data_IF_821457910628
#
_entry.id   IF_821457910628
#
_cell.length_a   1.000
_cell.length_b   1.000
_cell.length_c   1.000
_cell.angle_alpha   90.00
_cell.angle_beta   90.00
_cell.angle_gamma   90.00
#
_symmetry.space_group_name_H-M   'P 1'
#
loop_
_entity.id
_entity.type
_entity.pdbx_description
1 polymer ?
#
# COMPACT_ATOMS: atom_id res chain seq x y z
N UNK A 1 -7.15 -9.20 -4.89
CA UNK A 1 -8.07 -10.11 -5.76
C UNK A 1 -9.24 -9.22 -6.28
N UNK A 2 -10.16 -9.18 -7.28
CA UNK A 2 -11.45 -8.67 -7.59
C UNK A 2 -12.50 -9.47 -7.88
N UNK A 3 -13.05 -9.53 -6.70
CA UNK A 3 -14.40 -11.28 -6.53
C UNK A 3 -13.61 -12.20 -6.80
N UNK A 4 -13.84 -12.84 -8.11
CA UNK A 4 -13.23 -14.14 -8.06
C UNK A 4 -11.74 -14.31 -8.90
N UNK A 5 -11.45 -13.38 -9.43
CA UNK A 5 -10.62 -13.12 -10.53
C UNK A 5 -9.12 -12.25 -9.73
N UNK A 6 -7.61 -12.82 -9.79
CA UNK A 6 -6.66 -12.09 -9.18
C UNK A 6 -6.83 -10.42 -9.97
N UNK A 7 -6.40 -9.47 -9.12
CA UNK A 7 -6.32 -8.32 -8.95
C UNK A 7 -4.52 -8.06 -9.05
N UNK A 8 -4.40 -7.95 -11.03
CA UNK A 8 -3.47 -7.91 -11.31
C UNK A 8 -2.88 -6.21 -11.67
N UNK A 9 -1.53 -5.77 -11.83
CA UNK A 9 -1.44 -4.50 -12.15
C UNK A 9 -1.93 -3.43 -11.21
N UNK A 10 -2.17 -3.77 -9.63
CA UNK A 10 -2.72 -3.30 -8.61
C UNK A 10 -1.50 -2.62 -7.77
N UNK A 11 -1.55 -1.01 -8.02
CA UNK A 11 -0.40 -0.74 -6.65
C UNK A 11 -0.78 -0.66 -5.53
N UNK A 12 0.42 -0.88 -4.82
CA UNK A 12 0.24 -0.78 -3.33
C UNK A 12 1.57 0.22 -2.81
N UNK A 13 1.15 0.46 -1.41
CA UNK A 13 2.16 1.44 -0.80
C UNK A 13 2.22 1.42 0.63
N UNK A 14 3.76 2.02 0.77
CA UNK A 14 3.84 1.46 2.05
C UNK A 14 3.77 2.98 2.75
N UNK A 15 3.44 3.46 3.73
CA UNK A 15 3.29 4.74 4.40
C UNK A 15 4.28 4.31 5.96
N UNK A 16 4.89 5.35 6.21
CA UNK A 16 5.29 5.18 7.33
C UNK A 16 4.48 6.09 8.48
N UNK A 17 3.39 6.37 8.76
CA UNK A 17 2.35 6.91 9.10
C UNK A 17 1.13 6.65 8.26
N UNK A 18 -0.49 7.05 8.94
CA UNK A 18 -1.56 7.32 8.59
C UNK A 18 -1.95 8.61 7.70
N UNK A 19 -1.09 8.43 6.98
CA UNK A 19 -1.17 9.46 5.49
C UNK A 19 -1.22 9.19 4.23
N UNK A 20 -1.90 10.14 3.73
CA UNK A 20 -2.11 10.49 2.12
C UNK A 20 -0.79 10.84 1.30
N UNK A 21 -0.23 11.26 1.98
CA UNK A 21 0.89 12.48 1.41
C UNK A 21 1.98 11.19 1.24
N UNK A 22 2.46 11.69 -0.61
CA UNK A 22 3.25 10.83 -0.84
C UNK A 22 4.94 11.05 -0.05
N UNK A 23 5.12 12.05 0.52
CA UNK A 23 6.09 12.50 1.39
C UNK A 23 6.96 11.27 2.31
N UNK A 24 5.54 10.75 3.22
CA UNK A 24 5.48 9.59 4.07
C UNK A 24 5.15 8.23 3.35
N UNK A 25 5.49 8.04 1.87
CA UNK A 25 5.26 7.06 1.30
C UNK A 25 7.08 6.61 1.56
N UNK A 26 6.91 5.17 2.03
CA UNK A 26 8.47 4.23 1.96
C UNK A 26 8.63 3.91 0.84
N UNK A 27 8.00 2.99 -0.10
CA UNK A 27 7.98 1.73 -1.15
C UNK A 27 6.56 1.94 -1.73
N UNK A 28 6.47 1.22 -2.75
CA UNK A 28 5.74 1.21 -4.10
C UNK A 28 5.58 -0.38 -4.53
N UNK A 29 5.04 -1.24 -4.53
CA UNK A 29 5.01 -2.59 -5.17
C UNK A 29 3.78 -2.58 -6.23
N UNK A 30 3.67 -3.37 -7.19
CA UNK A 30 2.82 -3.74 -8.23
C UNK A 30 2.74 -5.15 -8.22
N UNK A 31 0.95 -5.75 -8.09
CA UNK A 31 0.77 -6.88 -7.89
C UNK A 31 1.20 -7.85 -8.90
N UNK A 32 1.32 -8.76 -9.15
CA UNK A 32 2.36 -9.53 -10.58
C UNK A 32 0.35 -10.35 -11.08
N UNK A 33 0.14 -11.13 -12.03
CA UNK A 33 -0.21 -11.53 -12.55
C UNK A 33 -1.49 -12.64 -11.67
N UNK A 34 -0.92 -13.20 -10.63
CA UNK A 34 -1.80 -13.50 -9.73
C UNK A 34 -2.05 -13.03 -8.52
N UNK A 35 -1.68 -11.30 -8.89
CA UNK A 35 -2.51 -10.70 -7.85
C UNK A 35 -1.88 -10.68 -6.49
N UNK A 36 -0.31 -11.57 -6.49
CA UNK A 36 0.31 -11.21 -5.04
C UNK A 36 1.35 -10.10 -4.81
N UNK A 37 1.82 -9.78 -3.91
CA UNK A 37 2.82 -8.66 -3.43
C UNK A 37 3.33 -9.05 -2.44
N UNK A 38 4.72 -8.26 -2.43
CA UNK A 38 5.70 -8.54 -1.27
C UNK A 38 6.20 -6.73 -1.56
N UNK A 39 6.17 -6.04 -0.43
CA UNK A 39 6.28 -4.60 -0.32
C UNK A 39 7.19 -4.31 0.91
N UNK A 40 8.66 -4.01 0.75
CA UNK A 40 9.26 -3.39 2.30
C UNK A 40 9.96 -2.05 1.66
N UNK A 41 10.12 -1.23 2.42
CA UNK A 41 10.22 -0.09 2.42
C UNK A 41 11.12 0.35 3.57
N UNK A 42 12.04 1.85 3.84
CA UNK A 42 12.98 2.17 4.73
C UNK A 42 12.62 3.45 4.81
N UNK A 43 13.16 3.97 5.79
CA UNK A 43 12.94 5.99 5.65
C UNK A 43 14.01 6.69 5.11
N UNK A 44 14.67 5.94 3.99
CA UNK A 44 15.56 6.81 3.14
C UNK A 44 14.53 7.59 2.20
N UNK A 45 14.90 8.89 1.61
CA UNK A 45 14.08 9.34 0.91
C UNK A 45 13.29 8.71 -0.73
N UNK A 46 12.10 8.62 0.01
CA UNK A 46 11.59 7.64 -1.18
C UNK A 46 11.05 8.71 -2.35
N UNK A 47 10.87 8.79 -3.45
CA UNK A 47 10.49 9.87 -4.22
C UNK A 47 8.58 8.76 -5.27
N UNK A 48 7.48 9.36 -4.78
CA UNK A 48 6.84 8.56 -5.37
C UNK A 48 6.45 9.61 -5.95
N UNK A 49 5.06 8.56 -7.20
CA UNK A 49 3.91 10.22 -8.05
C UNK A 49 2.49 10.07 -7.14
N UNK A 50 1.71 11.27 -7.29
CA UNK A 50 0.59 11.58 -7.06
C UNK A 50 -0.24 11.18 -7.48
N UNK A 51 -0.85 10.15 -7.75
CA UNK A 51 -1.77 9.63 -8.68
C UNK A 51 -3.03 9.19 -7.89
N UNK A 52 -4.40 9.26 -9.05
CA UNK A 52 -5.53 8.81 -8.59
C UNK A 52 -5.66 7.51 -8.14
N UNK A 53 -6.15 6.98 -6.95
CA UNK A 53 -5.93 6.04 -6.02
C UNK A 53 -7.30 5.62 -5.47
N UNK A 54 -7.47 4.51 -5.30
CA UNK A 54 -8.64 4.06 -4.14
C UNK A 54 -8.04 3.63 -3.28
N UNK A 55 -7.78 4.69 -1.35
CA UNK A 55 -7.13 4.08 -0.40
C UNK A 55 -8.00 3.26 0.77
N UNK A 56 -7.64 1.83 1.02
CA UNK A 56 -7.57 1.11 1.88
C UNK A 56 -6.37 1.14 3.09
N UNK A 57 -6.60 1.66 4.06
CA UNK A 57 -5.81 1.48 5.22
C UNK A 57 -5.55 0.59 5.73
N UNK A 58 -4.56 -0.30 5.83
CA UNK A 58 -4.52 -1.72 6.72
C UNK A 58 -3.09 -1.14 8.16
N UNK A 59 -3.56 -1.44 8.98
CA UNK A 59 -2.48 -1.06 9.88
C UNK A 59 -2.00 -2.66 10.37
N UNK A 60 -0.49 -2.63 10.72
CA UNK A 60 0.43 -3.60 10.86
C UNK A 60 0.49 -3.51 12.04
N UNK A 61 0.75 -4.58 13.03
CA UNK A 61 1.07 -4.14 14.44
C UNK A 61 2.82 -3.78 14.34
N UNK A 62 3.70 -3.23 15.76
CA UNK A 62 4.55 -2.87 15.67
C UNK A 62 5.28 -4.04 15.42
N UNK A 63 5.54 -4.85 15.73
CA UNK A 63 6.22 -5.84 15.95
C UNK A 63 6.90 -6.31 14.60
N UNK A 64 6.15 -5.89 14.07
CA UNK A 64 7.04 -5.97 12.30
C UNK A 64 7.51 -5.09 11.78
N UNK A 65 8.13 -4.14 12.82
CA UNK A 65 8.73 -2.77 12.37
C UNK A 65 10.00 -3.42 13.09
N UNK A 66 11.29 -2.93 12.57
CA UNK A 66 12.74 -3.56 13.18
C UNK A 66 13.56 -2.64 12.79
N UNK A 67 13.71 -1.76 14.16
CA UNK A 67 14.75 -1.00 13.84
C UNK A 67 16.29 -1.67 13.34
N UNK A 68 16.48 -1.07 12.18
CA UNK A 68 17.68 -1.50 11.77
C UNK A 68 17.73 -1.72 10.05
N UNK A 69 19.04 -2.26 9.12
CA UNK A 69 18.82 -2.06 7.67
C UNK A 69 18.05 -3.44 7.21
N UNK A 70 18.04 -4.44 7.87
CA UNK A 70 16.86 -6.02 7.62
C UNK A 70 15.85 -6.28 8.33
N UNK A 71 14.68 -6.53 7.79
CA UNK A 71 13.88 -6.38 8.47
C UNK A 71 13.54 -8.06 9.15
N UNK A 72 13.20 -8.06 10.44
CA UNK A 72 13.32 -9.42 11.02
C UNK A 72 12.15 -10.06 10.79
N UNK A 73 10.60 -9.67 10.27
CA UNK A 73 9.38 -10.83 10.08
C UNK A 73 8.80 -9.89 9.05
N UNK A 74 7.79 -11.01 8.68
CA UNK A 74 6.97 -10.45 7.76
C UNK A 74 5.04 -10.47 7.91
N UNK A 75 4.56 -9.23 8.02
CA UNK A 75 3.41 -9.69 8.12
C UNK A 75 2.27 -9.61 6.79
N UNK A 76 1.59 -10.75 7.76
CA UNK A 76 0.83 -11.52 5.94
C UNK A 76 -0.64 -10.78 6.18
N UNK A 77 -0.99 -9.61 5.29
CA UNK A 77 -2.18 -9.13 5.64
C UNK A 77 -3.45 -10.12 4.89
N UNK A 78 -2.73 -11.55 4.76
CA UNK A 78 -4.10 -12.40 4.16
C UNK A 78 -4.49 -11.92 2.32
N UNK A 79 -5.78 -12.23 2.10
CA UNK A 79 -6.17 -12.10 0.68
C UNK A 79 -7.35 -10.83 1.08
N UNK A 80 -6.90 -9.41 -0.21
CA UNK A 80 -7.75 -8.74 0.07
C UNK A 80 -8.54 -8.98 -1.13
N UNK A 81 -10.08 -8.13 -1.16
CA UNK A 81 -10.93 -8.44 -1.90
C UNK A 81 -11.02 -6.74 -2.50
N UNK A 82 -10.84 -6.62 -3.46
CA UNK A 82 -10.70 -5.34 -4.13
C UNK A 82 -12.07 -4.95 -4.62
N UNK A 83 -13.06 -5.66 -4.47
CA UNK A 83 -14.51 -5.61 -5.19
C UNK A 83 -15.66 -5.38 -3.89
N UNK A 84 -14.63 -5.39 -3.13
CA UNK A 84 -15.81 -4.84 -1.61
C UNK A 84 -15.41 -3.56 -1.14
N UNK A 85 -16.31 -3.02 -0.55
CA UNK A 85 -16.22 -1.47 -0.29
C UNK A 85 -15.68 -1.95 1.71
N UNK A 86 -14.20 -1.16 1.36
CA UNK A 86 -13.69 -1.73 3.25
C UNK A 86 -14.24 0.23 3.79
N UNK A 87 -14.34 -0.54 4.82
CA UNK A 87 -15.02 0.67 5.75
C UNK A 87 -13.51 1.64 6.28
N UNK A 88 -13.61 3.16 6.30
CA UNK A 88 -13.37 4.12 5.75
C UNK A 88 -12.44 4.12 4.89
N UNK A 89 -13.02 3.56 2.88
CA UNK A 89 -12.48 3.95 2.34
C UNK A 89 -12.33 5.13 1.75
N UNK A 90 -11.45 5.37 1.11
CA UNK A 90 -10.93 7.02 0.74
C UNK A 90 -10.79 6.88 -0.75
N UNK A 91 -11.52 7.80 -1.25
CA UNK A 91 -11.51 7.94 -3.03
C UNK A 91 -10.22 9.67 -3.14
N UNK A 92 -8.92 9.40 -3.19
CA UNK A 92 -8.30 10.44 -3.30
C UNK A 92 -8.59 10.99 -4.61
N UNK A 93 -9.38 12.13 -4.97
CA UNK A 93 -9.19 12.83 -6.26
C UNK A 93 -8.58 14.01 -6.27
N UNK A 94 -7.43 13.65 -6.52
CA UNK A 94 -6.68 14.96 -7.15
C UNK A 94 -6.46 15.30 -8.81
N UNK A 95 -7.33 15.93 -9.50
CA UNK A 95 -6.70 17.23 -10.31
C UNK A 95 -7.19 18.35 -9.60
N UNK A 96 -6.17 18.54 -8.55
CA UNK A 96 -5.97 20.30 -8.10
C UNK A 96 -5.20 20.93 -9.42
N UNK A 97 -6.29 21.39 -10.05
CA UNK A 97 -5.69 22.39 -10.62
C UNK A 97 -6.15 22.26 -12.59
N UNK A 98 -7.38 22.40 -12.12
CA UNK A 98 -7.88 23.38 -13.67
C UNK A 98 -9.31 24.41 -12.98
#
# INVERSE_FOLDING_TARGET
MCGKVPASKVYVRLFKINSDEISNALATAVTNDQGKFIIEGNTGNYQGSEERHRRITLRYPREYVTIGRVPRRNYNVGNLNLMLQYPNEAHIDELKGI
#
